data_IF_153740474047
#
_entry.id   IF_153740474047
#
_cell.length_a   1.000
_cell.length_b   1.000
_cell.length_c   1.000
_cell.angle_alpha   90.00
_cell.angle_beta   90.00
_cell.angle_gamma   90.00
#
_symmetry.space_group_name_H-M   'P 1'
#
loop_
_entity.id
_entity.type
_entity.pdbx_description
1 polymer ?
#
# COMPACT_ATOMS: atom_id res chain seq x y z
N UNK A 1 -18.82 -13.52 11.30
CA UNK A 1 -19.09 -11.41 11.84
C UNK A 1 -19.99 -11.09 10.83
N UNK A 2 -20.90 -10.80 11.76
CA UNK A 2 -22.12 -9.49 11.57
C UNK A 2 -21.76 -8.28 10.97
N UNK A 3 -22.18 -7.55 10.73
CA UNK A 3 -21.70 -5.99 9.85
C UNK A 3 -21.73 -4.79 10.96
N UNK A 4 -22.01 -5.44 12.20
CA UNK A 4 -22.39 -4.56 13.14
C UNK A 4 -20.94 -4.77 13.92
N UNK A 5 -20.06 -6.02 13.49
CA UNK A 5 -18.78 -6.53 14.83
C UNK A 5 -17.96 -5.72 14.06
N UNK A 6 -18.14 -5.29 12.57
CA UNK A 6 -16.85 -4.98 11.78
C UNK A 6 -16.86 -2.90 12.47
N UNK A 7 -17.89 -2.49 12.45
CA UNK A 7 -17.93 -1.13 13.17
C UNK A 7 -17.23 -0.67 14.22
N UNK A 8 -17.33 -1.30 15.21
CA UNK A 8 -16.91 -1.00 16.56
C UNK A 8 -15.02 -1.11 16.81
N UNK A 9 -14.90 -1.81 16.17
CA UNK A 9 -13.05 -1.77 16.38
C UNK A 9 -12.51 -1.08 15.37
N UNK A 10 -10.73 -0.36 16.24
CA UNK A 10 -10.30 0.64 15.35
C UNK A 10 -9.66 0.22 14.53
N UNK A 11 -9.54 0.52 13.42
CA UNK A 11 -8.77 0.04 11.91
C UNK A 11 -7.36 0.74 11.69
N UNK A 12 -6.93 0.21 10.60
CA UNK A 12 -5.91 0.60 10.08
C UNK A 12 -5.79 0.56 9.07
N UNK A 13 -5.63 1.45 7.45
CA UNK A 13 -6.14 1.61 6.38
C UNK A 13 -4.29 1.58 5.69
N UNK A 14 -3.72 1.04 4.93
CA UNK A 14 -2.55 1.10 4.42
C UNK A 14 -2.87 1.19 2.71
N UNK A 15 -2.00 2.25 2.19
CA UNK A 15 -2.15 2.55 0.88
C UNK A 15 -0.96 2.56 0.45
N UNK A 16 -0.58 1.73 -0.78
CA UNK A 16 0.48 2.06 -2.31
C UNK A 16 0.26 2.50 -3.17
N UNK A 17 0.57 4.22 -3.16
CA UNK A 17 -0.04 4.78 -4.05
C UNK A 17 0.91 5.25 -5.19
N UNK A 18 0.26 4.91 -6.58
CA UNK A 18 1.27 4.96 -7.43
C UNK A 18 -0.07 5.51 -8.63
N UNK A 19 0.06 6.23 -9.74
CA UNK A 19 -0.35 6.94 -10.55
C UNK A 19 -1.98 6.16 -11.29
N UNK A 20 -1.35 4.91 -11.41
CA UNK A 20 -2.27 3.79 -12.31
C UNK A 20 -3.27 2.69 -10.94
N UNK A 21 -2.79 2.64 -10.23
CA UNK A 21 -3.24 1.49 -9.01
C UNK A 21 -2.90 2.44 -7.78
N UNK A 22 -3.91 2.10 -6.49
CA UNK A 22 -3.46 2.28 -5.41
C UNK A 22 -3.79 0.83 -4.60
N UNK A 23 -2.56 0.57 -4.06
CA UNK A 23 -2.77 -1.11 -3.43
C UNK A 23 -3.69 -0.66 -1.74
N UNK A 24 -4.47 -1.44 -1.30
CA UNK A 24 -5.17 -1.33 -0.57
C UNK A 24 -5.38 -2.27 0.91
N UNK A 25 -4.82 -2.09 2.11
CA UNK A 25 -5.05 -3.44 2.98
C UNK A 25 -5.97 -2.45 4.24
N UNK A 26 -6.97 -3.39 4.67
CA UNK A 26 -7.46 -2.22 5.40
C UNK A 26 -6.99 -3.88 6.73
N UNK A 27 -6.85 -3.30 8.40
CA UNK A 27 -6.61 -4.05 9.14
C UNK A 27 -7.59 -3.95 10.43
N UNK A 28 -8.10 -4.87 11.35
CA UNK A 28 -8.57 -4.59 12.31
C UNK A 28 -7.47 -4.29 13.46
N UNK A 29 -6.96 -3.22 14.09
CA UNK A 29 -5.89 -2.85 14.79
C UNK A 29 -5.95 -3.86 16.11
N UNK A 30 -6.66 -3.76 16.58
CA UNK A 30 -6.51 -4.68 18.16
C UNK A 30 -6.22 -6.32 17.93
N UNK A 31 -7.12 -6.94 16.60
CA UNK A 31 -7.03 -8.22 16.47
C UNK A 31 -5.71 -8.46 15.38
N UNK A 32 -4.89 -7.52 14.92
CA UNK A 32 -4.29 -7.54 13.88
C UNK A 32 -4.63 -8.21 12.43
N UNK A 33 -5.86 -8.54 12.16
CA UNK A 33 -6.27 -9.48 11.31
C UNK A 33 -6.58 -8.84 10.24
N UNK A 34 -6.15 -8.56 8.94
CA UNK A 34 -6.76 -8.19 7.84
C UNK A 34 -7.99 -8.52 7.61
N UNK A 35 -8.67 -7.70 7.17
CA UNK A 35 -9.61 -7.21 7.34
C UNK A 35 -10.33 -7.32 5.50
N UNK A 36 -9.57 -6.72 4.54
CA UNK A 36 -9.70 -6.68 2.94
C UNK A 36 -8.14 -6.05 2.81
N UNK A 37 -8.16 -7.05 1.59
CA UNK A 37 -6.98 -6.57 0.77
C UNK A 37 -7.03 -6.31 -0.64
N UNK A 38 -7.13 -5.30 -1.40
CA UNK A 38 -7.32 -5.14 -2.91
C UNK A 38 -6.75 -3.88 -3.56
N UNK A 39 -7.30 -3.32 -4.38
CA UNK A 39 -6.56 -2.58 -5.13
C UNK A 39 -7.76 -1.45 -5.75
N UNK A 40 -6.95 -0.17 -6.19
CA UNK A 40 -8.37 0.82 -6.78
C UNK A 40 -7.20 1.25 -7.97
N UNK A 41 -8.06 1.17 -9.35
CA UNK A 41 -7.33 1.32 -10.63
C UNK A 41 -8.17 2.14 -11.66
N UNK A 42 -8.11 3.66 -11.09
CA UNK A 42 -9.10 4.33 -11.63
C UNK A 42 -9.23 4.34 -13.35
N UNK A 43 -10.35 4.13 -14.08
CA UNK A 43 -10.31 4.21 -15.42
C UNK A 43 -10.87 6.09 -15.93
N UNK A 44 -9.86 6.72 -16.26
CA UNK A 44 -10.73 7.62 -16.67
C UNK A 44 -11.28 7.56 -18.15
N UNK A 45 -12.08 8.47 -18.46
CA UNK A 45 -12.76 7.90 -19.83
C UNK A 45 -13.38 9.08 -20.34
N UNK A 46 -13.93 9.92 -21.21
CA UNK A 46 -12.66 10.19 -22.31
C UNK A 46 -11.05 10.73 -21.42
N UNK A 47 -10.11 10.21 -21.98
CA UNK A 47 -8.91 10.63 -20.99
C UNK A 47 -8.36 12.28 -21.51
N UNK A 48 -8.61 13.00 -20.77
CA UNK A 48 -8.16 14.33 -20.33
C UNK A 48 -7.07 14.74 -21.19
N UNK A 49 -6.85 15.63 -22.01
CA UNK A 49 -5.52 16.54 -22.48
C UNK A 49 -4.57 16.37 -21.41
N UNK A 50 -5.04 17.10 -20.51
CA UNK A 50 -4.22 17.80 -19.51
C UNK A 50 -3.98 16.43 -18.37
N UNK A 51 -2.59 16.88 -18.10
CA UNK A 51 -2.46 15.39 -17.43
C UNK A 51 -2.85 15.86 -15.68
N UNK A 52 -3.06 16.93 -15.54
CA UNK A 52 -3.23 17.27 -14.20
C UNK A 52 -4.91 17.07 -14.23
N UNK A 53 -5.66 17.23 -14.98
CA UNK A 53 -6.97 16.97 -15.07
C UNK A 53 -6.96 15.73 -14.76
N UNK A 54 -6.52 14.41 -15.26
CA UNK A 54 -6.61 13.04 -15.35
C UNK A 54 -6.32 12.86 -13.91
N UNK A 55 -5.18 13.78 -13.00
CA UNK A 55 -4.79 13.43 -11.71
C UNK A 55 -6.62 13.66 -11.29
N UNK A 56 -6.82 14.67 -11.12
CA UNK A 56 -7.87 15.49 -10.15
C UNK A 56 -9.22 13.96 -10.45
N UNK A 57 -9.67 14.00 -11.89
CA UNK A 57 -10.57 12.77 -12.02
C UNK A 57 -10.61 11.54 -11.26
N UNK A 58 -8.72 11.07 -10.89
CA UNK A 58 -8.60 10.12 -10.04
C UNK A 58 -8.49 10.14 -8.29
N UNK A 59 -8.58 11.64 -8.33
CA UNK A 59 -8.35 11.66 -6.75
C UNK A 59 -10.11 11.66 -6.35
N UNK A 60 -10.77 12.65 -7.02
CA UNK A 60 -12.06 12.73 -7.02
C UNK A 60 -13.06 11.11 -6.93
N UNK A 61 -12.57 10.06 -8.30
CA UNK A 61 -12.90 8.35 -7.73
C UNK A 61 -12.21 7.93 -6.53
N UNK A 62 -11.41 8.63 -6.16
CA UNK A 62 -10.45 8.12 -5.12
C UNK A 62 -11.26 8.55 -3.60
N UNK A 63 -11.56 9.86 -3.53
CA UNK A 63 -12.64 10.26 -2.55
C UNK A 63 -13.91 9.58 -2.77
N UNK A 64 -14.89 9.23 -3.90
CA UNK A 64 -15.89 8.49 -3.79
C UNK A 64 -15.97 6.95 -2.96
N UNK A 65 -14.53 5.97 -3.73
CA UNK A 65 -14.28 5.04 -2.85
C UNK A 65 -13.89 5.06 -1.36
N UNK A 66 -13.32 6.26 -1.06
CA UNK A 66 -12.71 6.43 0.53
C UNK A 66 -13.86 6.76 1.39
N UNK A 67 -15.23 8.00 1.34
CA UNK A 67 -16.26 7.75 1.38
C UNK A 67 -16.95 6.88 1.75
N UNK A 68 -17.11 5.19 0.81
CA UNK A 68 -17.78 4.23 1.68
C UNK A 68 -16.94 3.91 2.80
N UNK A 69 -15.72 4.03 3.08
CA UNK A 69 -14.76 3.66 4.45
C UNK A 69 -15.20 4.66 5.66
N UNK A 70 -15.78 5.59 5.17
CA UNK A 70 -15.71 6.67 6.62
C UNK A 70 -16.40 5.81 7.83
N UNK A 71 -17.50 5.26 7.79
CA UNK A 71 -18.28 4.51 9.04
C UNK A 71 -17.77 3.54 9.26
N UNK A 72 -16.13 3.08 9.07
CA UNK A 72 -15.76 1.80 9.24
C UNK A 72 -14.89 1.94 10.64
N UNK A 73 -14.72 3.07 11.20
CA UNK A 73 -14.20 2.95 12.12
C UNK A 73 -12.55 3.21 12.17
N UNK A 74 -11.96 3.50 10.66
CA UNK A 74 -10.74 3.74 10.46
C UNK A 74 -10.21 5.04 11.49
N UNK A 75 -9.16 4.93 12.27
CA UNK A 75 -8.25 5.31 13.22
C UNK A 75 -6.98 5.88 12.86
N UNK A 76 -6.15 5.24 11.69
CA UNK A 76 -5.05 5.50 11.25
C UNK A 76 -5.08 4.75 9.49
N UNK A 77 -4.09 6.08 8.92
CA UNK A 77 -4.22 5.92 7.27
C UNK A 77 -2.53 5.38 7.77
N UNK A 78 -1.99 4.71 6.78
CA UNK A 78 -0.08 4.74 6.69
C UNK A 78 -0.35 4.81 4.84
N UNK A 79 0.59 5.49 4.34
CA UNK A 79 0.82 5.33 3.12
C UNK A 79 2.43 5.20 2.76
N UNK A 80 3.09 4.97 1.83
CA UNK A 80 4.26 4.25 1.49
C UNK A 80 5.05 5.38 1.07
N UNK A 81 5.79 5.88 1.26
CA UNK A 81 6.64 6.52 1.14
C UNK A 81 6.97 6.68 -0.72
N UNK A 82 6.74 7.77 -1.51
CA UNK A 82 6.96 7.64 -2.77
C UNK A 82 8.48 7.46 -2.87
N UNK A 83 8.86 6.67 -3.91
CA UNK A 83 10.32 6.46 -4.43
C UNK A 83 10.62 7.77 -4.92
N UNK A 84 11.91 8.43 -4.49
CA UNK A 84 12.42 9.82 -5.06
C UNK A 84 13.40 9.43 -5.90
N UNK A 85 14.16 8.37 -5.85
CA UNK A 85 15.33 7.53 -6.91
C UNK A 85 14.85 7.22 -7.59
N UNK A 86 13.84 8.23 -8.73
CA UNK A 86 13.97 7.38 -10.32
C UNK A 86 14.50 8.86 -11.32
N UNK A 87 15.40 7.87 -12.35
CA UNK A 87 15.64 9.17 -13.15
C UNK A 87 15.11 9.69 -13.78
N UNK A 88 13.69 9.82 -13.84
CA UNK A 88 12.85 10.76 -14.71
C UNK A 88 11.82 11.61 -13.51
N UNK A 89 12.47 13.21 -13.61
CA UNK A 89 12.02 14.28 -12.42
C UNK A 89 10.32 14.35 -12.55
N UNK A 90 9.97 14.00 -14.10
CA UNK A 90 8.80 14.35 -14.32
C UNK A 90 7.16 13.31 -13.54
N UNK A 91 8.16 11.90 -13.59
CA UNK A 91 7.46 11.03 -13.03
C UNK A 91 7.06 11.48 -11.32
N UNK A 92 8.17 11.23 -10.94
CA UNK A 92 8.58 11.88 -9.35
C UNK A 92 7.60 12.98 -9.01
N UNK A 93 8.05 13.95 -10.09
CA UNK A 93 6.93 15.15 -9.31
C UNK A 93 5.50 14.88 -9.59
N UNK A 94 5.02 13.89 -10.90
CA UNK A 94 3.40 13.55 -10.82
C UNK A 94 3.13 12.59 -9.78
N UNK A 95 3.58 11.93 -8.86
CA UNK A 95 3.56 11.15 -7.96
C UNK A 95 3.35 12.00 -6.96
N UNK A 96 4.78 12.49 -6.14
CA UNK A 96 4.33 13.67 -5.50
C UNK A 96 3.20 14.37 -5.54
N UNK A 97 2.75 14.94 -6.42
CA UNK A 97 1.53 15.91 -6.33
C UNK A 97 0.30 14.76 -5.92
N UNK A 98 0.23 13.76 -6.71
CA UNK A 98 -1.04 12.41 -6.77
C UNK A 98 -0.91 12.45 -5.08
N UNK A 99 -0.16 11.89 -5.00
CA UNK A 99 0.18 11.47 -3.09
C UNK A 99 -0.45 12.79 -2.42
N UNK A 100 0.31 13.83 -2.83
CA UNK A 100 -0.72 14.90 -1.37
C UNK A 100 -1.67 15.54 -1.85
N UNK A 101 -2.49 14.97 -2.85
CA UNK A 101 -4.03 15.21 -3.85
C UNK A 101 -4.75 14.26 -2.57
N UNK A 102 -4.22 12.74 -2.42
CA UNK A 102 -4.83 11.78 -1.71
C UNK A 102 -4.69 11.93 -0.26
N UNK A 103 -3.24 12.37 -0.05
CA UNK A 103 -3.47 12.62 1.62
C UNK A 103 -3.95 13.65 2.08
N UNK A 104 -4.32 14.80 1.26
CA UNK A 104 -5.69 15.90 1.38
C UNK A 104 -6.77 15.47 1.79
N UNK A 105 -7.26 14.96 0.76
CA UNK A 105 -8.70 13.83 0.75
C UNK A 105 -9.02 12.82 1.36
N UNK A 106 -7.95 12.04 2.45
CA UNK A 106 -8.07 11.21 3.64
C UNK A 106 -8.26 12.02 4.72
N UNK A 107 -7.42 13.48 4.89
CA UNK A 107 -7.86 14.15 5.52
C UNK A 107 -9.08 14.93 6.22
N UNK A 108 -9.74 15.17 5.02
CA UNK A 108 -10.90 16.16 4.62
C UNK A 108 -11.74 15.29 4.45
N UNK A 109 -11.83 13.68 4.08
CA UNK A 109 -12.50 12.67 4.77
C UNK A 109 -12.90 12.30 5.46
N UNK A 110 -11.73 11.65 6.37
CA UNK A 110 -11.75 10.97 7.43
C UNK A 110 -11.42 12.25 8.73
N UNK A 111 -10.91 12.98 8.34
CA UNK A 111 -10.52 13.96 9.67
C UNK A 111 -8.94 13.13 10.11
N UNK A 112 -8.05 12.49 9.69
CA UNK A 112 -7.13 11.92 9.92
C UNK A 112 -5.94 12.39 9.02
N UNK A 113 -4.53 12.41 9.87
CA UNK A 113 -3.26 13.16 8.99
C UNK A 113 -2.49 11.37 8.74
N UNK A 114 -2.29 11.52 7.52
CA UNK A 114 -1.45 9.91 7.12
C UNK A 114 -0.37 10.26 7.84
N UNK A 115 0.18 8.53 8.11
CA UNK A 115 1.38 8.63 8.53
C UNK A 115 2.25 7.96 6.95
N UNK A 116 3.56 7.99 6.79
CA UNK A 116 3.74 7.71 6.11
C UNK A 116 5.31 6.64 6.65
N UNK A 117 5.52 5.40 5.27
CA UNK A 117 7.04 4.89 5.98
C UNK A 117 7.36 4.56 4.81
N UNK A 118 8.44 4.99 4.69
CA UNK A 118 9.68 4.44 3.79
C UNK A 118 9.32 2.87 2.94
N UNK A 119 9.60 2.52 1.98
CA UNK A 119 9.73 1.06 1.21
C UNK A 119 10.66 0.21 2.22
N UNK A 120 11.78 1.01 2.29
CA UNK A 120 12.84 0.31 3.41
C UNK A 120 12.34 -0.06 4.81
N UNK A 121 11.57 1.06 5.38
CA UNK A 121 11.22 0.70 6.83
C UNK A 121 9.92 -0.26 6.82
N UNK A 122 9.15 -0.39 5.80
CA UNK A 122 8.10 -0.89 5.80
C UNK A 122 8.14 -2.47 5.55
N UNK A 123 9.56 -2.66 4.98
CA UNK A 123 10.35 -4.33 4.29
C UNK A 123 11.11 -4.67 5.54
N UNK A 124 11.80 -3.64 6.33
CA UNK A 124 12.62 -4.41 7.07
C UNK A 124 11.63 -4.76 8.88
N UNK A 125 10.96 -3.72 9.10
CA UNK A 125 10.24 -4.36 10.16
C UNK A 125 9.00 -5.36 9.74
N UNK A 126 8.24 -5.00 8.86
CA UNK A 126 7.12 -6.47 8.40
C UNK A 126 8.29 -7.73 8.11
N UNK A 127 9.01 -7.50 7.88
CA UNK A 127 10.04 -8.92 7.29
C UNK A 127 11.38 -9.15 7.69
N UNK A 128 11.25 -8.68 9.10
CA UNK A 128 13.20 -8.79 9.76
C UNK A 128 13.77 -10.03 9.16
N UNK A 129 13.21 -11.01 8.44
CA UNK A 129 14.26 -12.29 8.14
C UNK A 129 14.54 -11.68 6.70
N UNK A 130 14.31 -11.18 6.29
CA UNK A 130 14.66 -10.45 4.86
C UNK A 130 15.73 -9.59 4.84
N UNK A 131 16.46 -9.49 6.60
CA UNK A 131 17.59 -8.52 6.80
C UNK A 131 18.39 -9.93 6.95
N UNK A 132 19.51 -9.79 6.16
CA UNK A 132 20.32 -10.74 6.26
C UNK A 132 21.95 -10.04 5.88
N UNK A 133 23.15 -10.44 6.01
CA UNK A 133 24.41 -10.05 5.43
C UNK A 133 24.36 -9.73 3.65
N UNK A 134 25.31 -8.77 3.86
CA UNK A 134 25.49 -8.20 2.07
C UNK A 134 27.01 -9.08 1.89
N UNK A 135 27.82 -9.33 1.00
CA UNK A 135 29.06 -9.56 0.75
C UNK A 135 30.28 -9.38 1.03
N UNK A 136 29.80 -7.66 2.04
CA UNK A 136 30.57 -7.00 3.06
C UNK A 136 30.40 -6.59 4.61
N UNK A 137 29.54 -8.13 5.05
CA UNK A 137 29.26 -8.58 6.07
C UNK A 137 28.23 -7.39 6.79
N UNK A 138 27.63 -6.70 5.93
CA UNK A 138 27.12 -5.37 7.04
C UNK A 138 25.30 -6.01 6.46
N UNK A 139 24.35 -5.66 7.92
CA UNK A 139 23.17 -6.00 7.70
C UNK A 139 22.52 -5.28 6.85
N UNK A 140 22.01 -5.80 5.46
CA UNK A 140 20.73 -5.36 4.92
C UNK A 140 19.33 -5.73 4.51
N UNK A 141 18.36 -4.65 3.91
CA UNK A 141 16.96 -5.63 3.30
C UNK A 141 18.02 -6.60 2.03
N UNK A 142 16.98 -7.73 2.51
CA UNK A 142 17.44 -8.41 1.20
C UNK A 142 18.62 -9.12 0.95
N UNK A 143 19.45 -9.02 2.32
CA UNK A 143 21.06 -9.32 2.00
C UNK A 143 20.66 -11.12 2.91
N UNK A 144 22.21 -11.87 1.58
CA UNK A 144 22.09 -13.61 1.61
C UNK A 144 21.22 -13.50 0.31
N UNK A 145 20.18 -13.46 -0.35
CA UNK A 145 19.34 -13.11 -1.20
C UNK A 145 20.16 -12.94 -2.57
N UNK A 146 19.93 -14.02 -3.56
CA UNK A 146 20.91 -13.47 -5.20
C UNK A 146 20.38 -12.10 -5.51
N UNK A 147 21.55 -11.74 -6.27
CA UNK A 147 21.49 -10.18 -7.03
C UNK A 147 20.27 -9.58 -7.64
N UNK A 148 19.95 -10.78 -8.63
CA UNK A 148 19.06 -10.98 -9.88
C UNK A 148 17.53 -11.22 -9.06
N UNK A 149 17.23 -11.68 -7.53
CA UNK A 149 15.97 -11.72 -6.92
C UNK A 149 15.04 -10.50 -7.41
N UNK A 150 13.79 -10.94 -7.56
CA UNK A 150 12.48 -9.98 -7.95
C UNK A 150 12.29 -9.82 -6.46
N UNK A 151 12.58 -8.47 -5.90
CA UNK A 151 11.93 -7.58 -4.78
C UNK A 151 10.81 -8.16 -4.29
N UNK A 152 9.44 -7.73 -5.23
CA UNK A 152 7.80 -7.18 -5.06
C UNK A 152 7.74 -8.62 -5.18
N UNK A 153 8.43 -9.69 -6.16
CA UNK A 153 8.05 -11.07 -6.55
C UNK A 153 8.16 -11.99 -4.63
N UNK A 154 9.19 -11.45 -4.13
CA UNK A 154 8.98 -11.67 -2.58
C UNK A 154 8.90 -11.18 -1.56
N UNK A 155 8.19 -10.08 -1.53
CA UNK A 155 7.13 -9.48 -0.61
C UNK A 155 5.75 -10.10 -0.95
N UNK A 156 5.61 -10.21 -1.93
CA UNK A 156 4.23 -10.73 -2.88
C UNK A 156 4.18 -12.48 -1.75
N UNK A 157 5.33 -13.34 -1.59
CA UNK A 157 5.37 -15.18 -1.49
C UNK A 157 5.25 -14.95 0.38
N UNK A 158 6.16 -13.20 0.72
CA UNK A 158 5.96 -13.31 1.64
C UNK A 158 4.18 -13.41 3.16
N UNK A 159 3.72 -12.19 1.57
CA UNK A 159 2.20 -11.85 2.17
C UNK A 159 1.11 -12.92 2.27
N UNK A 160 1.51 -13.82 0.55
CA UNK A 160 0.89 -15.13 0.29
C UNK A 160 1.06 -16.24 1.51
N UNK A 161 1.84 -16.48 2.17
CA UNK A 161 2.47 -17.20 3.60
C UNK A 161 1.40 -17.21 4.49
N UNK A 162 1.46 -15.47 4.73
CA UNK A 162 0.75 -14.74 5.95
C UNK A 162 -0.48 -15.39 5.72
N UNK A 163 -1.38 -14.92 4.38
CA UNK A 163 -2.66 -14.86 4.23
C UNK A 163 -2.94 -15.46 3.09
N UNK A 164 -2.82 -16.97 3.46
CA UNK A 164 -3.17 -17.92 2.41
C UNK A 164 -4.35 -18.11 1.93
N UNK A 165 -5.22 -17.36 2.58
CA UNK A 165 -7.02 -17.17 2.05
C UNK A 165 -6.86 -16.15 0.68
N UNK A 166 -5.64 -15.51 0.90
CA UNK A 166 -6.12 -14.74 -0.76
C UNK A 166 -6.50 -14.76 -1.59
N UNK A 167 -6.79 -14.31 -2.49
CA UNK A 167 -6.82 -15.22 -4.34
C UNK A 167 -6.55 -14.01 -4.64
N UNK A 168 -5.19 -14.26 -5.33
CA UNK A 168 -4.11 -13.71 -6.34
C UNK A 168 -5.00 -13.73 -7.40
N UNK A 169 -4.78 -12.06 -8.26
CA UNK A 169 -5.15 -12.18 -9.76
C UNK A 169 -4.34 -12.43 -10.65
N UNK A 170 -4.64 -13.49 -11.59
CA UNK A 170 -3.55 -13.79 -12.69
C UNK A 170 -4.04 -13.29 -13.81
N UNK A 171 -3.19 -12.96 -15.06
CA UNK A 171 -2.84 -12.99 -16.24
C UNK A 171 -3.90 -14.35 -17.07
N UNK A 172 -4.15 -14.11 -18.20
CA UNK A 172 -4.18 -15.24 -19.11
C UNK A 172 -3.32 -16.33 -19.28
N UNK A 173 -1.99 -15.98 -19.10
CA UNK A 173 -0.88 -17.04 -19.10
C UNK A 173 -0.11 -17.37 -17.91
N UNK A 174 -1.16 -17.14 -17.21
CA UNK A 174 -0.86 -17.28 -15.71
C UNK A 174 0.51 -16.78 -14.94
N UNK A 175 0.73 -15.94 -15.35
CA UNK A 175 1.22 -14.62 -14.69
C UNK A 175 0.52 -14.11 -13.94
N UNK A 176 1.12 -13.56 -12.91
CA UNK A 176 1.02 -12.52 -11.27
C UNK A 176 0.04 -11.20 -12.04
N UNK A 177 -0.80 -10.48 -12.03
CA UNK A 177 -0.96 -9.28 -12.66
C UNK A 177 -0.44 -8.05 -11.47
N UNK A 178 -0.10 -7.46 -12.27
CA UNK A 178 1.23 -6.76 -11.51
C UNK A 178 0.33 -5.66 -10.11
N UNK A 179 -1.27 -5.27 -10.01
CA UNK A 179 -1.94 -5.15 -9.08
C UNK A 179 -1.82 -5.71 -7.57
N UNK A 180 -1.50 -7.05 -7.99
CA UNK A 180 -1.23 -7.75 -7.06
C UNK A 180 0.21 -7.71 -6.30
N UNK A 181 1.53 -6.72 -6.83
CA UNK A 181 2.02 -6.65 -5.85
C UNK A 181 2.02 -5.08 -5.55
N UNK A 182 0.88 -4.27 -5.68
CA UNK A 182 0.98 -3.06 -4.83
C UNK A 182 -0.38 -3.51 -3.52
N UNK A 183 -0.74 -4.31 -3.64
CA UNK A 183 -1.32 -5.02 -2.75
C UNK A 183 -0.31 -5.62 -1.81
N UNK A 184 0.29 -6.32 -2.36
CA UNK A 184 1.17 -6.73 -0.97
C UNK A 184 2.51 -5.64 -0.69
N UNK A 185 2.71 -4.75 -0.93
CA UNK A 185 3.30 -3.69 -1.22
C UNK A 185 2.58 -2.56 0.37
N UNK A 186 1.21 -2.62 0.06
CA UNK A 186 0.20 -2.00 0.78
C UNK A 186 -0.40 -3.19 2.23
N UNK A 187 -0.14 -4.27 2.30
CA UNK A 187 -0.27 -5.03 3.14
C UNK A 187 1.24 -5.18 4.07
N UNK A 188 2.22 -4.78 3.74
CA UNK A 188 3.37 -4.85 4.56
C UNK A 188 3.73 -3.32 4.85
N UNK A 189 3.00 -2.48 4.46
CA UNK A 189 3.27 -1.31 4.27
C UNK A 189 2.20 -0.75 6.04
N UNK A 190 1.25 -1.57 6.03
CA UNK A 190 0.10 -1.52 7.95
C UNK A 190 1.09 -2.22 8.31
N UNK A 191 1.77 -3.31 8.15
CA UNK A 191 2.36 -4.30 9.41
C UNK A 191 3.86 -3.63 9.59
N UNK A 192 4.64 -3.09 8.74
CA UNK A 192 6.19 -2.67 8.95
C UNK A 192 5.83 -1.25 10.00
N UNK A 193 4.71 -0.49 9.33
CA UNK A 193 4.97 0.85 10.37
C UNK A 193 4.12 0.53 11.72
N UNK A 194 3.24 -0.69 11.99
CA UNK A 194 2.46 -0.44 13.34
C UNK A 194 3.43 -1.49 14.19
N UNK A 195 4.70 -2.37 13.49
CA UNK A 195 5.83 -3.31 14.12
C UNK A 195 6.67 -2.25 14.99
N UNK A 196 6.97 -1.31 13.82
CA UNK A 196 7.66 -0.19 13.57
C UNK A 196 7.28 0.75 15.15
N UNK A 197 6.20 1.19 15.28
CA UNK A 197 5.69 1.78 16.41
C UNK A 197 5.30 1.03 17.53
N UNK A 198 5.81 -0.15 17.71
CA UNK A 198 5.60 -1.33 19.05
C UNK A 198 4.24 -1.20 19.21
N UNK A 199 3.54 -0.90 18.06
CA UNK A 199 1.87 -1.48 18.62
C UNK A 199 1.73 -2.76 18.27
N UNK A 200 2.50 -3.92 17.16
CA UNK A 200 2.47 -4.95 17.35
C UNK A 200 3.67 -6.12 17.09
#
# INVERSE_FOLDING_TARGET
MSKEEITNTPKVLGLDISTKTIGWALFDEDTQKLLELTHFSPVIKPKPEEKIEELLMKVDAFEEKLEGYKELGITKVVIEEPLLNSNNIWTVGTLLRYNSMISRSIYQILGIVPSYISTYNSRKFAWPDLVGENSKGRKVLFGGLPKNIDKKEVIWKKVSEAEPQITWLYTRNNTLKKECFDQADAYTCVLGYMRQQGLW
#
